data_IF_391566786397
#
_entry.id   IF_391566786397
#
_cell.length_a   1.000
_cell.length_b   1.000
_cell.length_c   1.000
_cell.angle_alpha   90.00
_cell.angle_beta   90.00
_cell.angle_gamma   90.00
#
_symmetry.space_group_name_H-M   'P 1'
#
loop_
_entity.id
_entity.type
_entity.pdbx_description
1 polymer ?
#
# COMPACT_ATOMS: atom_id res chain seq x y z
N UNK A 1 7.45 -4.17 -5.68
CA UNK A 1 6.65 -5.30 -4.79
C UNK A 1 6.68 -4.62 -3.76
N UNK A 2 5.70 -4.22 -3.03
CA UNK A 2 5.40 -3.74 -1.54
C UNK A 2 4.66 -4.39 -0.28
N UNK A 3 5.34 -4.74 0.95
CA UNK A 3 4.92 -5.52 1.81
C UNK A 3 3.98 -4.47 2.65
N UNK A 4 2.73 -4.82 3.12
CA UNK A 4 1.75 -4.28 3.67
C UNK A 4 2.70 -3.99 5.07
N UNK A 5 3.42 -4.65 5.82
CA UNK A 5 4.16 -4.06 6.44
C UNK A 5 5.08 -2.50 6.49
N UNK A 6 5.88 -2.80 5.39
CA UNK A 6 6.55 -1.52 4.93
C UNK A 6 5.80 -0.65 4.77
N UNK A 7 4.18 -0.69 4.40
CA UNK A 7 3.53 0.21 4.12
C UNK A 7 2.85 0.74 5.82
N UNK A 8 2.86 0.19 6.62
CA UNK A 8 2.21 0.11 7.96
C UNK A 8 3.28 1.15 8.53
N UNK A 9 4.68 0.95 7.98
CA UNK A 9 6.07 1.43 9.48
C UNK A 9 5.96 2.89 8.48
N UNK A 10 5.38 2.85 7.31
CA UNK A 10 6.12 4.53 7.05
C UNK A 10 4.76 5.56 6.52
N UNK A 11 3.56 4.97 6.76
CA UNK A 11 2.00 5.27 6.27
C UNK A 11 1.34 5.25 7.75
N UNK A 12 0.74 6.06 8.16
CA UNK A 12 0.20 6.94 9.13
C UNK A 12 -1.39 6.40 8.72
N UNK A 13 -2.16 6.05 9.85
CA UNK A 13 -4.02 5.92 9.77
C UNK A 13 -4.15 7.12 8.80
N UNK A 14 -4.87 6.97 7.97
CA UNK A 14 -5.84 7.86 6.97
C UNK A 14 -4.65 8.74 5.93
N UNK A 15 -3.35 7.84 5.71
CA UNK A 15 -2.72 8.29 4.90
C UNK A 15 -3.13 7.50 3.53
N UNK A 16 -2.81 8.83 2.73
CA UNK A 16 -2.30 8.37 1.19
C UNK A 16 -1.60 7.70 0.10
N UNK A 17 -1.51 6.27 -0.33
CA UNK A 17 -0.59 5.79 -0.27
C UNK A 17 -0.93 5.62 -2.53
N UNK A 18 -0.59 6.61 -2.36
CA UNK A 18 -0.34 7.14 -4.05
C UNK A 18 1.24 6.31 -4.72
N UNK A 19 1.19 6.01 -5.97
CA UNK A 19 1.97 5.77 -6.56
C UNK A 19 3.43 6.65 -6.42
N UNK A 20 3.12 7.68 -6.19
CA UNK A 20 4.21 8.96 -6.00
C UNK A 20 4.62 8.78 -4.42
N UNK A 21 3.37 8.59 -3.40
CA UNK A 21 4.19 8.71 -2.40
C UNK A 21 5.18 7.13 -2.23
N UNK A 22 4.86 6.32 -2.41
CA UNK A 22 5.58 4.84 -2.49
C UNK A 22 7.42 4.94 -3.36
N UNK A 23 7.12 6.26 -4.39
CA UNK A 23 8.36 6.38 -4.82
C UNK A 23 9.44 7.47 -3.85
N UNK A 24 8.81 8.35 -3.34
CA UNK A 24 9.28 9.59 -2.54
C UNK A 24 9.44 8.49 -1.34
N UNK A 25 8.96 7.63 -0.71
CA UNK A 25 9.83 6.50 0.54
C UNK A 25 10.66 5.53 -0.01
N UNK A 26 10.96 5.64 -1.39
CA UNK A 26 11.83 4.74 -1.64
C UNK A 26 11.02 3.00 -2.01
N UNK A 27 9.79 2.99 -1.27
CA UNK A 27 9.22 1.51 -1.32
C UNK A 27 9.29 0.97 -3.20
N UNK A 28 9.17 1.97 -4.28
CA UNK A 28 8.81 1.59 -5.36
C UNK A 28 10.37 1.96 -6.10
N UNK A 29 11.10 1.75 -6.74
CA UNK A 29 12.37 2.03 -7.66
C UNK A 29 11.69 1.74 -9.08
N UNK A 30 11.26 2.99 -9.51
CA UNK A 30 10.77 2.43 -10.80
C UNK A 30 9.72 3.82 -11.70
N UNK A 31 9.53 4.72 -12.51
CA UNK A 31 8.77 5.59 -12.76
C UNK A 31 7.55 4.85 -13.78
N UNK A 32 7.95 3.17 -14.20
CA UNK A 32 7.10 2.80 -15.12
C UNK A 32 7.40 1.33 -14.24
N UNK A 33 7.61 1.57 -13.16
CA UNK A 33 6.93 -0.10 -12.31
C UNK A 33 5.84 0.04 -11.74
N UNK A 34 5.01 -1.06 -12.10
CA UNK A 34 3.31 -0.84 -11.31
C UNK A 34 4.02 -1.54 -10.33
N UNK A 35 3.63 -0.55 -9.61
CA UNK A 35 3.39 -1.06 -7.73
C UNK A 35 2.53 -1.86 -7.45
N UNK A 36 2.99 -3.43 -7.09
CA UNK A 36 2.43 -4.49 -6.47
C UNK A 36 1.96 -4.82 -5.36
N UNK A 37 0.86 -4.46 -4.33
CA UNK A 37 0.58 -4.67 -3.09
C UNK A 37 0.99 -6.43 -2.51
N UNK A 38 1.95 -6.41 -1.88
CA UNK A 38 1.52 -8.09 -0.93
C UNK A 38 1.12 -7.91 -0.21
N UNK A 39 0.64 -9.15 0.29
CA UNK A 39 0.37 -9.70 1.61
C UNK A 39 0.62 -9.95 2.30
N UNK A 40 2.30 -9.18 2.76
CA UNK A 40 3.09 -9.62 3.49
C UNK A 40 3.17 -8.89 5.08
N UNK A 41 2.87 -9.22 5.74
CA UNK A 41 2.80 -8.57 7.18
C UNK A 41 1.43 -8.39 7.89
N UNK A 42 1.08 -7.48 8.97
CA UNK A 42 -0.15 -6.81 9.34
C UNK A 42 -0.59 -5.42 8.70
N UNK A 43 -1.54 -5.02 8.41
CA UNK A 43 -1.75 -4.53 8.21
C UNK A 43 -3.11 -3.45 9.04
N UNK A 44 -2.63 -3.07 10.32
CA UNK A 44 -3.03 -1.82 11.72
C UNK A 44 -3.74 -0.85 11.37
N UNK A 45 -3.39 -0.15 10.14
CA UNK A 45 -3.45 1.12 9.57
C UNK A 45 -4.55 1.31 8.59
N UNK A 46 -5.66 1.92 8.31
CA UNK A 46 -6.47 2.62 7.74
C UNK A 46 -5.64 3.34 6.25
N UNK A 47 -5.12 2.81 5.26
CA UNK A 47 -4.53 3.86 4.52
C UNK A 47 -5.76 3.66 2.75
N UNK A 48 -5.32 4.64 1.97
CA UNK A 48 -6.05 4.99 1.41
C UNK A 48 -4.82 5.01 0.09
N UNK A 49 -5.30 3.61 -0.51
CA UNK A 49 -4.27 2.76 -2.28
C UNK A 49 -5.27 3.77 -3.17
N UNK A 50 -4.39 4.44 -4.00
CA UNK A 50 -4.72 4.93 -5.06
C UNK A 50 -3.44 4.98 -6.15
N UNK A 51 -4.50 4.72 -7.53
CA UNK A 51 -3.84 4.16 -8.59
C UNK A 51 -2.31 3.32 -8.73
N UNK A 52 -2.92 1.80 -7.51
CA UNK A 52 -1.77 0.80 -7.35
C UNK A 52 -2.61 -0.10 -7.21
N UNK A 53 -2.04 -1.57 -8.26
CA UNK A 53 -1.81 -2.69 -8.18
C UNK A 53 -2.01 -3.61 -7.09
N UNK A 54 -3.07 -4.34 -6.62
CA UNK A 54 -3.43 -4.49 -5.16
C UNK A 54 -3.39 -6.20 -5.13
N UNK A 55 -2.78 -6.75 -4.97
CA UNK A 55 -3.02 -8.74 -5.10
C UNK A 55 -4.24 -8.97 -4.04
N UNK A 56 -5.38 -9.61 -4.86
CA UNK A 56 -6.22 -10.20 -3.99
C UNK A 56 -6.89 -10.27 -2.59
N UNK A 57 -5.52 -11.26 -1.98
CA UNK A 57 -5.05 -11.26 -0.62
C UNK A 57 -4.97 -10.07 -0.02
N UNK A 58 -4.22 -9.47 -0.14
CA UNK A 58 -4.01 -7.91 -0.05
C UNK A 58 -4.86 -6.78 0.12
N UNK A 59 -6.22 -6.99 -0.58
CA UNK A 59 -7.31 -6.48 -1.08
C UNK A 59 -8.17 -6.31 0.24
N UNK A 60 -8.45 -7.71 0.60
CA UNK A 60 -8.73 -8.38 2.00
C UNK A 60 -8.40 -8.12 2.92
N UNK A 61 -7.15 -7.98 3.36
CA UNK A 61 -6.03 -7.06 4.46
C UNK A 61 -6.55 -5.68 4.76
N UNK A 62 -6.88 -4.85 3.50
CA UNK A 62 -6.85 -3.64 3.69
C UNK A 62 -7.98 -3.22 3.78
N UNK A 63 -9.45 -3.78 3.14
CA UNK A 63 -10.73 -3.68 3.35
C UNK A 63 -10.65 -3.57 5.44
N UNK A 64 -10.48 -5.14 5.90
CA UNK A 64 -10.68 -5.47 7.04
C UNK A 64 -9.84 -4.48 7.99
N UNK A 65 -9.06 -3.87 7.48
CA UNK A 65 -8.15 -2.46 7.91
C UNK A 65 -8.86 -1.57 8.08
N UNK A 66 -10.13 -1.34 7.33
CA UNK A 66 -10.64 -0.03 7.21
C UNK A 66 -9.83 0.94 6.07
N UNK A 67 -9.24 0.22 5.36
CA UNK A 67 -8.45 0.96 4.29
C UNK A 67 -9.45 1.44 2.68
N UNK A 68 -9.26 2.39 1.93
CA UNK A 68 -9.73 2.15 0.92
C UNK A 68 -8.98 2.06 -0.67
N UNK A 69 -9.47 1.59 -1.66
CA UNK A 69 -8.07 1.34 -2.33
C UNK A 69 -9.16 2.09 -3.64
N UNK A 70 -8.73 3.05 -4.74
CA UNK A 70 -9.57 3.81 -5.92
C UNK A 70 -7.94 3.92 -6.72
#
# INVERSE_FOLDING_TARGET
MVSLDEISLTFEDGDIVTLDALKETGLVKGARTQAKILNNGELTKKVVIDGVKVSASAIEKITAAGGEIR
#
